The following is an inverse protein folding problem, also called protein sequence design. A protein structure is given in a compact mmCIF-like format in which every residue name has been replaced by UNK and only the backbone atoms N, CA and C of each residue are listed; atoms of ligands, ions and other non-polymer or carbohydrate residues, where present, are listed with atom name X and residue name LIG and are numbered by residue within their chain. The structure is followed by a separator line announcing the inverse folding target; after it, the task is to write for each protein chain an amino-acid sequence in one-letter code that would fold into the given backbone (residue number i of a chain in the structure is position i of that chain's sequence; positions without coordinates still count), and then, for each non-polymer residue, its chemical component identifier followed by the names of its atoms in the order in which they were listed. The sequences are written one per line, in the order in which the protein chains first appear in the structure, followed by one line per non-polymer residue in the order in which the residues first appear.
data_IF_588286471262
#
_entry.id   IF_588286471262
#
_cell.length_a   1.000
_cell.length_b   1.000
_cell.length_c   1.000
_cell.angle_alpha   90.00
_cell.angle_beta   90.00
_cell.angle_gamma   90.00
#
_symmetry.space_group_name_H-M   'P 1'
#
loop_
_entity.id
_entity.type
_entity.pdbx_description
1 polymer ?
#
# COMPACT_ATOMS: atom_id res chain seq x y z
N UNK A 1 -39.53 -64.52 30.20
CA UNK A 1 -38.86 -63.66 31.08
C UNK A 1 -37.00 -63.78 30.80
N UNK A 2 -36.70 -63.46 29.32
CA UNK A 2 -35.10 -63.17 28.94
C UNK A 2 -34.75 -61.82 28.09
N UNK A 3 -36.32 -61.75 27.62
CA UNK A 3 -35.87 -59.74 27.01
C UNK A 3 -35.63 -58.90 27.93
N UNK A 4 -36.72 -58.71 29.03
CA UNK A 4 -36.65 -57.34 30.03
C UNK A 4 -35.82 -57.09 30.70
N UNK A 5 -34.15 -58.04 30.32
CA UNK A 5 -33.29 -57.86 31.24
C UNK A 5 -31.94 -57.34 30.48
N UNK A 6 -31.99 -57.40 29.54
CA UNK A 6 -31.37 -56.38 28.28
C UNK A 6 -30.93 -55.15 27.75
N UNK A 7 -32.62 -54.52 28.24
CA UNK A 7 -33.29 -52.93 28.08
C UNK A 7 -32.24 -52.41 29.49
N UNK A 8 -32.52 -52.76 30.38
CA UNK A 8 -32.01 -51.85 31.50
C UNK A 8 -30.80 -52.09 31.70
N UNK A 9 -29.63 -52.66 31.07
CA UNK A 9 -28.41 -52.36 30.56
C UNK A 9 -27.53 -50.98 29.64
N UNK A 10 -28.46 -50.63 28.48
CA UNK A 10 -28.30 -49.83 28.35
C UNK A 10 -28.76 -48.83 28.59
N UNK A 11 -29.55 -48.51 29.14
CA UNK A 11 -29.97 -46.65 30.14
C UNK A 11 -28.67 -46.20 30.83
N UNK A 12 -28.21 -47.42 31.78
CA UNK A 12 -27.34 -46.95 33.01
C UNK A 12 -25.75 -46.55 32.10
N UNK A 13 -25.09 -46.78 31.20
CA UNK A 13 -24.17 -46.63 30.08
C UNK A 13 -24.35 -45.31 29.60
N UNK A 14 -25.30 -44.41 29.43
CA UNK A 14 -25.75 -42.82 28.91
C UNK A 14 -25.59 -41.88 30.61
N UNK A 15 -25.64 -42.61 31.41
CA UNK A 15 -26.15 -41.43 32.56
C UNK A 15 -24.41 -41.73 33.38
N UNK A 16 -23.15 -42.00 33.01
CA UNK A 16 -22.08 -42.17 33.89
C UNK A 16 -20.76 -41.90 33.17
N UNK A 17 -21.13 -41.03 31.71
CA UNK A 17 -19.77 -40.19 31.08
C UNK A 17 -19.97 -38.49 31.29
N UNK A 18 -19.11 -38.33 32.78
CA UNK A 18 -19.10 -36.58 33.37
C UNK A 18 -18.77 -36.16 32.46
N UNK A 19 -18.92 -35.02 31.98
CA UNK A 19 -18.54 -33.72 31.49
C UNK A 19 -17.00 -33.73 31.53
N UNK A 20 -16.07 -33.66 30.32
CA UNK A 20 -14.69 -33.80 30.54
C UNK A 20 -14.61 -32.28 29.45
N UNK A 21 -14.41 -31.02 30.44
CA UNK A 21 -14.67 -29.87 29.50
C UNK A 21 -13.44 -29.37 28.70
N UNK A 22 -13.54 -29.79 27.39
CA UNK A 22 -12.55 -28.84 27.00
C UNK A 22 -12.85 -27.56 25.95
N UNK A 23 -12.20 -26.87 26.94
CA UNK A 23 -12.66 -25.60 26.57
C UNK A 23 -11.31 -25.08 25.73
N UNK A 24 -11.84 -24.99 24.16
CA UNK A 24 -11.70 -24.18 23.07
C UNK A 24 -12.38 -22.38 23.46
N UNK A 25 -11.25 -21.89 23.92
CA UNK A 25 -12.12 -20.35 23.68
C UNK A 25 -12.71 -20.19 22.35
N UNK A 26 -14.03 -20.32 22.14
CA UNK A 26 -14.64 -19.10 20.87
C UNK A 26 -14.53 -17.79 21.27
N UNK A 27 -13.88 -17.03 20.67
CA UNK A 27 -13.94 -15.53 20.97
C UNK A 27 -14.64 -14.60 20.26
N UNK A 28 -16.14 -14.86 20.80
CA UNK A 28 -16.85 -14.05 19.94
C UNK A 28 -16.94 -12.41 20.22
N UNK A 29 -16.29 -12.10 19.50
CA UNK A 29 -15.61 -10.61 19.22
C UNK A 29 -17.23 -9.83 18.14
N UNK A 30 -17.95 -9.35 19.25
CA UNK A 30 -19.07 -8.76 18.99
C UNK A 30 -18.51 -7.61 18.48
N UNK A 31 -18.61 -6.74 17.52
CA UNK A 31 -18.08 -5.84 17.07
C UNK A 31 -19.46 -4.80 17.47
N UNK A 32 -20.36 -4.45 18.39
CA UNK A 32 -21.13 -3.38 18.17
C UNK A 32 -20.47 -2.21 17.98
N UNK A 33 -21.01 -1.16 17.06
CA UNK A 33 -20.12 -0.24 16.30
C UNK A 33 -19.92 1.38 16.89
N UNK A 34 -18.94 2.02 16.76
CA UNK A 34 -18.65 3.69 16.45
C UNK A 34 -19.09 4.05 15.56
N UNK A 35 -19.70 4.85 15.31
CA UNK A 35 -19.86 6.03 14.39
C UNK A 35 -18.65 6.91 13.82
N UNK A 36 -18.55 7.14 12.76
CA UNK A 36 -17.96 8.41 11.69
C UNK A 36 -17.24 9.31 12.87
N UNK A 37 -15.48 9.78 11.95
CA UNK A 37 -15.41 10.80 12.07
C UNK A 37 -15.30 10.68 10.21
N UNK A 38 -15.85 12.02 10.24
CA UNK A 38 -15.80 13.12 8.96
C UNK A 38 -15.22 14.29 8.79
N UNK A 39 -15.09 14.23 7.56
CA UNK A 39 -13.76 15.23 6.92
C UNK A 39 -12.69 16.07 7.69
N UNK A 40 -12.18 16.96 6.97
CA UNK A 40 -12.14 17.73 5.20
C UNK A 40 -11.00 17.53 4.53
N UNK A 41 -10.98 17.50 3.53
CA UNK A 41 -10.47 18.44 2.54
C UNK A 41 -11.56 18.40 1.19
N UNK A 42 -11.88 19.56 0.84
CA UNK A 42 -13.15 20.14 0.18
C UNK A 42 -13.11 19.94 -0.90
N UNK A 43 -14.65 19.25 -1.97
CA UNK A 43 -14.23 19.36 -3.37
C UNK A 43 -14.97 21.27 -3.73
N UNK A 44 -14.51 21.34 -5.03
CA UNK A 44 -15.03 21.46 -6.19
C UNK A 44 -14.55 22.79 -6.75
N UNK A 45 -15.42 22.97 -8.21
CA UNK A 45 -15.79 22.20 -8.81
C UNK A 45 -15.79 21.69 -10.19
N UNK A 46 -16.20 21.35 -11.38
CA UNK A 46 -17.65 21.36 -11.18
C UNK A 46 -18.13 19.95 -12.85
N UNK A 47 -19.24 19.63 -12.66
CA UNK A 47 -20.04 18.85 -13.16
C UNK A 47 -19.89 17.19 -13.66
N UNK A 48 -20.96 16.57 -13.36
CA UNK A 48 -21.04 14.87 -13.83
C UNK A 48 -20.25 13.79 -13.73
N UNK A 49 -20.43 12.90 -13.37
CA UNK A 49 -21.88 12.06 -13.27
C UNK A 49 -21.63 11.24 -12.14
N UNK A 50 -23.05 11.31 -11.39
CA UNK A 50 -23.06 10.19 -10.62
C UNK A 50 -23.79 9.16 -10.82
N UNK A 51 -23.55 7.83 -10.77
CA UNK A 51 -24.40 6.70 -10.70
C UNK A 51 -23.64 5.46 -9.14
N UNK A 52 -24.57 5.34 -8.20
CA UNK A 52 -23.51 4.35 -7.85
C UNK A 52 -23.91 3.03 -7.95
N UNK A 53 -23.11 2.05 -8.03
CA UNK A 53 -23.24 1.26 -7.78
C UNK A 53 -22.37 0.19 -7.37
N UNK A 54 -22.17 0.50 -5.85
CA UNK A 54 -21.84 -0.48 -4.70
C UNK A 54 -22.04 -1.79 -5.05
N UNK A 55 -20.68 -2.67 -5.48
CA UNK A 55 -21.18 -4.05 -5.45
C UNK A 55 -20.11 -4.64 -4.18
N UNK A 56 -20.47 -5.10 -3.32
CA UNK A 56 -20.15 -5.77 -2.01
C UNK A 56 -18.98 -6.67 -2.55
N UNK A 57 -18.19 -6.92 -1.86
CA UNK A 57 -17.08 -8.34 -2.56
C UNK A 57 -17.67 -9.20 -1.70
N UNK A 58 -18.07 -10.25 -2.48
CA UNK A 58 -18.56 -11.50 -2.22
C UNK A 58 -17.73 -12.24 -1.42
N UNK A 59 -17.85 -12.59 -0.49
CA UNK A 59 -16.70 -13.24 0.12
C UNK A 59 -17.50 -15.06 0.24
N UNK A 60 -17.17 -15.80 -0.69
CA UNK A 60 -17.29 -17.25 -1.19
C UNK A 60 -16.34 -17.67 -0.50
N UNK A 61 -17.39 -18.33 0.95
CA UNK A 61 -16.24 -18.84 1.63
C UNK A 61 -15.85 -20.64 0.80
N UNK A 62 -14.90 -20.55 0.37
CA UNK A 62 -14.35 -21.88 -0.09
C UNK A 62 -13.85 -22.87 0.71
N UNK A 63 -14.90 -23.61 1.47
CA UNK A 63 -14.63 -24.45 2.16
C UNK A 63 -13.76 -25.61 1.51
N UNK A 64 -12.55 -25.38 1.52
CA UNK A 64 -11.44 -26.53 1.02
C UNK A 64 -11.75 -27.91 2.06
N UNK A 65 -11.54 -28.64 1.07
CA UNK A 65 -11.58 -29.91 1.55
C UNK A 65 -10.96 -30.68 2.49
N UNK A 66 -11.21 -31.73 3.49
CA UNK A 66 -10.30 -31.61 4.63
C UNK A 66 -8.78 -32.41 3.76
N UNK A 67 -8.05 -31.96 4.26
CA UNK A 67 -6.63 -32.43 3.96
C UNK A 67 -5.90 -33.69 4.78
N UNK A 68 -6.61 -35.04 4.38
CA UNK A 68 -6.63 -36.22 5.17
C UNK A 68 -4.23 -35.96 5.02
N UNK A 69 -3.57 -35.38 6.06
CA UNK A 69 -2.53 -35.50 6.43
C UNK A 69 -2.21 -37.02 6.41
N UNK A 70 -1.63 -37.43 5.97
CA UNK A 70 -1.16 -38.98 5.83
C UNK A 70 -0.12 -38.71 6.73
N UNK A 71 0.60 -39.60 7.58
CA UNK A 71 2.25 -39.46 8.68
C UNK A 71 3.09 -39.50 7.27
N UNK A 72 4.11 -38.40 7.83
CA UNK A 72 5.02 -38.32 6.42
C UNK A 72 5.63 -39.66 6.96
N UNK A 73 6.39 -40.35 6.15
CA UNK A 73 7.58 -41.24 5.99
C UNK A 73 8.65 -40.89 7.02
N UNK A 74 9.06 -41.26 8.04
CA UNK A 74 10.58 -40.91 8.98
C UNK A 74 11.71 -40.89 7.70
N UNK A 75 12.13 -39.79 7.57
CA UNK A 75 13.37 -40.29 6.10
C UNK A 75 14.39 -39.98 7.20
N UNK A 76 14.96 -40.76 7.85
CA UNK A 76 16.35 -40.44 8.19
C UNK A 76 17.33 -39.66 7.53
N UNK A 77 17.64 -38.47 7.90
CA UNK A 77 18.49 -37.91 7.19
C UNK A 77 20.07 -38.21 7.66
N UNK A 78 21.11 -38.75 7.05
CA UNK A 78 22.18 -38.86 7.76
C UNK A 78 22.79 -37.20 7.51
N UNK A 79 23.67 -36.67 8.56
CA UNK A 79 24.12 -35.26 8.53
C UNK A 79 24.96 -35.35 7.40
N UNK A 80 25.36 -34.44 6.59
CA UNK A 80 25.92 -34.03 5.45
C UNK A 80 27.11 -33.44 5.99
N UNK A 81 28.71 -34.03 5.87
CA UNK A 81 29.92 -33.66 6.39
C UNK A 81 29.82 -32.27 5.83
N UNK A 82 30.07 -31.35 6.75
CA UNK A 82 29.97 -29.96 6.40
C UNK A 82 31.33 -29.69 5.97
N UNK A 83 32.45 -29.89 5.25
CA UNK A 83 33.67 -29.36 5.21
C UNK A 83 33.39 -27.50 5.23
N UNK A 84 33.55 -26.59 6.37
CA UNK A 84 34.35 -25.48 6.45
C UNK A 84 34.93 -24.87 5.65
N UNK A 85 34.68 -23.95 4.36
CA UNK A 85 35.51 -23.52 3.56
C UNK A 85 36.26 -22.11 4.44
N UNK A 86 37.77 -22.67 4.17
CA UNK A 86 38.57 -21.92 5.29
C UNK A 86 38.52 -19.92 4.48
N UNK A 87 37.94 -19.58 5.16
CA UNK A 87 37.79 -17.76 5.07
C UNK A 87 39.26 -17.48 5.31
N UNK A 88 40.01 -17.25 3.64
CA UNK A 88 41.01 -16.43 3.80
C UNK A 88 40.29 -14.83 4.20
N UNK A 89 40.28 -14.10 5.43
CA UNK A 89 40.37 -12.55 5.43
C UNK A 89 41.16 -11.92 4.82
N UNK A 90 41.36 -11.16 3.81
CA UNK A 90 41.70 -9.90 3.36
C UNK A 90 42.02 -8.67 4.48
N UNK A 91 43.32 -8.33 4.96
CA UNK A 91 43.76 -7.66 5.76
C UNK A 91 43.33 -6.56 5.25
N UNK A 92 42.27 -5.94 5.93
CA UNK A 92 41.76 -4.31 5.69
C UNK A 92 42.26 -3.52 6.01
N UNK A 93 43.40 -2.40 5.12
CA UNK A 93 43.80 -1.42 6.07
C UNK A 93 42.77 -0.18 5.56
N UNK A 94 42.55 0.39 6.33
CA UNK A 94 41.77 1.76 6.83
C UNK A 94 42.61 3.04 5.89
N UNK A 95 41.51 3.61 5.03
CA UNK A 95 42.17 4.91 4.43
C UNK A 95 42.52 5.70 5.36
N UNK A 96 43.47 6.70 5.07
CA UNK A 96 43.61 7.94 6.22
C UNK A 96 42.00 9.04 6.23
N UNK A 97 42.08 9.45 7.38
CA UNK A 97 40.79 10.48 7.21
C UNK A 97 41.52 11.54 6.57
N UNK A 98 40.14 12.35 6.26
CA UNK A 98 40.45 13.37 5.38
C UNK A 98 40.56 14.67 6.12
N UNK A 99 41.73 15.53 5.76
CA UNK A 99 41.98 16.94 6.96
C UNK A 99 40.87 17.81 6.95
N UNK A 100 40.65 18.39 8.42
CA UNK A 100 39.89 19.44 8.71
C UNK A 100 39.42 20.33 7.70
N UNK A 101 38.44 20.73 7.71
CA UNK A 101 37.74 21.93 6.82
C UNK A 101 38.59 23.40 7.54
N UNK A 102 38.50 24.03 6.63
CA UNK A 102 39.22 25.07 7.68
C UNK A 102 37.72 26.10 8.07
N UNK A 103 37.89 26.95 8.95
CA UNK A 103 37.31 27.79 10.32
C UNK A 103 36.35 28.58 9.17
N UNK A 104 34.93 28.78 8.77
CA UNK A 104 33.96 29.45 8.08
C UNK A 104 34.25 30.77 9.12
N UNK A 105 33.76 31.81 7.56
CA UNK A 105 33.56 33.10 8.28
C UNK A 105 32.63 33.71 9.22
N UNK A 106 32.43 33.88 10.34
CA UNK A 106 31.05 34.34 10.95
C UNK A 106 30.39 35.64 9.79
N UNK A 107 28.54 35.55 9.89
CA UNK A 107 27.93 35.67 9.28
C UNK A 107 28.03 37.74 10.23
N UNK A 108 27.78 38.26 9.59
CA UNK A 108 27.30 40.17 10.13
C UNK A 108 26.15 40.00 10.23
N UNK A 109 25.63 40.78 11.39
CA UNK A 109 23.83 41.12 11.60
C UNK A 109 23.28 42.18 10.90
N UNK A 110 23.04 42.20 9.27
CA UNK A 110 22.25 43.05 8.79
C UNK A 110 20.77 43.50 9.20
N UNK A 111 20.42 44.26 9.81
CA UNK A 111 19.67 45.39 10.34
C UNK A 111 18.55 45.37 9.10
N UNK A 112 17.10 44.52 9.40
CA UNK A 112 15.97 44.95 8.56
C UNK A 112 15.76 46.57 8.81
N UNK A 113 14.79 47.06 7.63
CA UNK A 113 13.95 47.75 7.66
C UNK A 113 12.70 47.44 7.03
N UNK A 114 11.98 47.62 7.44
CA UNK A 114 10.39 47.14 6.72
C UNK A 114 10.27 47.89 5.20
N UNK A 115 9.22 47.48 4.62
CA UNK A 115 8.82 47.80 3.81
C UNK A 115 7.21 47.23 3.24
N UNK A 116 6.80 47.94 2.81
CA UNK A 116 5.41 47.33 2.72
C UNK A 116 4.85 46.61 1.71
N UNK A 117 4.03 46.03 1.91
CA UNK A 117 3.17 44.77 0.37
C UNK A 117 2.98 45.42 -0.73
N UNK A 118 2.82 44.61 -1.98
CA UNK A 118 1.82 44.64 -2.48
C UNK A 118 0.91 43.21 -2.07
N UNK A 119 -0.06 42.97 -2.27
CA UNK A 119 -1.06 42.24 -2.67
C UNK A 119 -0.75 41.49 -3.99
N UNK A 120 0.14 40.63 -4.34
CA UNK A 120 -0.25 39.34 -5.36
C UNK A 120 -0.43 38.40 -4.72
N UNK A 121 -1.67 38.24 -4.79
CA UNK A 121 -2.25 36.77 -4.74
C UNK A 121 -1.88 36.20 -6.32
N UNK A 122 -0.57 35.04 -5.80
CA UNK A 122 -0.28 34.10 -7.23
C UNK A 122 -1.85 34.02 -7.99
N UNK A 123 -2.35 34.62 -9.03
CA UNK A 123 -3.62 33.97 -9.79
C UNK A 123 -2.92 32.74 -10.65
N UNK A 124 -3.58 31.43 -9.86
CA UNK A 124 -2.93 30.27 -10.60
C UNK A 124 -3.72 30.15 -11.99
N UNK A 125 -2.96 31.07 -13.07
CA UNK A 125 -3.32 30.29 -14.73
C UNK A 125 -2.73 28.84 -14.30
N UNK A 126 -3.47 28.47 -14.74
CA UNK A 126 -3.19 26.82 -15.53
C UNK A 126 -1.82 27.15 -16.46
N UNK A 127 -0.84 27.20 -16.41
CA UNK A 127 0.16 26.97 -16.90
C UNK A 127 0.50 25.43 -17.38
N UNK A 128 -0.11 25.13 -18.29
CA UNK A 128 0.81 23.72 -18.77
C UNK A 128 2.32 23.90 -19.79
N UNK A 129 2.90 24.48 -18.70
CA UNK A 129 4.71 25.19 -19.27
C UNK A 129 5.05 23.77 -19.11
N UNK A 130 6.49 23.65 -19.76
CA UNK A 130 7.91 22.94 -19.62
C UNK A 130 8.10 23.16 -18.03
N UNK A 131 8.23 24.41 -17.44
CA UNK A 131 8.75 24.71 -16.24
C UNK A 131 8.07 23.96 -14.79
N UNK A 132 6.54 24.31 -15.19
CA UNK A 132 5.48 23.56 -14.29
C UNK A 132 5.45 21.74 -13.71
N UNK A 133 5.79 20.95 -14.84
CA UNK A 133 6.07 19.84 -14.98
C UNK A 133 7.55 19.79 -14.60
N UNK A 134 8.70 20.27 -14.78
CA UNK A 134 9.89 20.22 -14.29
C UNK A 134 9.81 20.31 -12.83
N UNK A 135 9.26 21.66 -12.19
CA UNK A 135 8.59 21.75 -10.78
C UNK A 135 8.53 20.79 -10.22
N UNK A 136 6.82 19.95 -10.65
CA UNK A 136 6.22 18.84 -9.93
C UNK A 136 7.33 17.58 -10.02
N UNK A 137 7.98 17.45 -10.89
CA UNK A 137 8.93 16.70 -11.37
C UNK A 137 9.78 16.39 -10.26
N UNK A 138 10.73 17.59 -10.06
CA UNK A 138 11.57 17.71 -8.70
C UNK A 138 10.87 18.05 -7.13
N UNK A 139 9.80 18.40 -7.32
CA UNK A 139 8.73 18.08 -5.97
C UNK A 139 8.65 16.46 -5.63
N UNK A 140 8.15 15.84 -6.80
CA UNK A 140 8.06 14.27 -6.50
C UNK A 140 9.15 13.82 -5.70
N UNK A 141 10.19 14.27 -5.76
CA UNK A 141 11.34 13.86 -4.84
C UNK A 141 11.88 15.03 -4.05
N UNK A 142 10.85 15.43 -3.29
CA UNK A 142 10.78 15.86 -2.14
C UNK A 142 11.25 15.33 -0.95
N UNK A 143 11.54 15.62 0.00
CA UNK A 143 11.43 14.37 1.64
C UNK A 143 9.78 14.70 2.06
N UNK A 144 9.32 16.02 1.91
CA UNK A 144 7.90 16.40 2.40
C UNK A 144 6.60 15.43 1.58
N UNK A 145 5.92 14.63 2.26
CA UNK A 145 4.76 13.83 1.91
C UNK A 145 3.71 14.58 0.99
N UNK A 146 3.90 15.69 1.72
CA UNK A 146 2.13 16.72 0.85
C UNK A 146 2.92 16.98 -0.14
N UNK A 147 3.99 17.77 -0.48
CA UNK A 147 4.79 17.78 -1.92
C UNK A 147 4.73 17.31 -2.62
N UNK A 148 5.28 15.82 -2.19
CA UNK A 148 5.22 14.74 -3.36
C UNK A 148 3.58 14.18 -3.65
N UNK A 149 2.80 14.03 -3.01
CA UNK A 149 1.19 14.18 -3.80
C UNK A 149 0.58 15.14 -4.28
N UNK A 150 0.96 16.29 -3.99
CA UNK A 150 0.56 17.04 -4.59
C UNK A 150 1.51 17.11 -6.45
N UNK A 151 2.58 17.07 -6.06
CA UNK A 151 3.11 16.89 -7.78
C UNK A 151 2.32 15.79 -8.58
N UNK A 152 2.33 14.62 -7.32
CA UNK A 152 1.60 12.91 -8.41
C UNK A 152 0.60 13.57 -8.76
N UNK A 153 -0.49 14.53 -8.10
CA UNK A 153 -1.71 14.81 -8.71
C UNK A 153 -1.85 15.91 -10.07
N UNK A 154 -0.72 16.86 -9.90
CA UNK A 154 -0.58 17.79 -10.50
C UNK A 154 0.18 16.96 -11.90
N UNK A 155 1.09 16.14 -12.22
CA UNK A 155 1.13 15.89 -13.14
C UNK A 155 0.81 14.99 -13.83
N UNK A 156 -0.79 14.48 -13.04
CA UNK A 156 -1.59 14.29 -13.72
C UNK A 156 -2.74 14.91 -14.25
N UNK A 157 -2.71 15.81 -13.80
CA UNK A 157 -3.77 16.71 -14.40
C UNK A 157 -2.68 17.86 -15.68
N UNK A 158 -1.69 17.86 -15.83
CA UNK A 158 -0.75 18.26 -16.71
C UNK A 158 -0.82 17.36 -17.91
N UNK A 159 -1.29 15.93 -18.08
CA UNK A 159 -1.17 15.16 -19.04
C UNK A 159 0.48 15.01 -19.49
N UNK A 160 1.34 15.01 -18.58
CA UNK A 160 2.96 14.99 -18.60
C UNK A 160 3.33 13.73 -18.84
N UNK A 161 3.39 12.91 -20.13
CA UNK A 161 3.81 11.84 -20.73
C UNK A 161 5.33 11.25 -20.10
N UNK A 162 6.08 12.67 -19.74
CA UNK A 162 7.29 12.22 -19.21
C UNK A 162 7.57 11.78 -17.80
N UNK A 163 5.98 12.23 -17.31
CA UNK A 163 6.22 12.14 -15.56
C UNK A 163 5.67 10.37 -15.63
N UNK A 164 4.95 9.82 -16.41
CA UNK A 164 5.23 8.11 -16.48
C UNK A 164 5.90 6.88 -15.39
N UNK A 165 7.05 7.29 -16.08
CA UNK A 165 8.57 6.44 -15.05
C UNK A 165 8.32 7.16 -13.80
N UNK A 166 8.58 8.30 -13.87
CA UNK A 166 8.60 8.89 -12.16
C UNK A 166 7.24 8.43 -11.15
N UNK A 167 6.30 8.88 -11.91
CA UNK A 167 5.06 8.19 -11.54
C UNK A 167 5.00 6.79 -10.98
N UNK A 168 5.62 5.81 -12.15
CA UNK A 168 5.63 4.90 -11.91
C UNK A 168 6.24 4.13 -10.48
N UNK A 169 7.58 5.26 -10.46
CA UNK A 169 8.40 4.87 -9.56
C UNK A 169 7.97 5.01 -7.67
N UNK A 170 6.98 6.03 -8.02
CA UNK A 170 6.14 6.39 -6.75
C UNK A 170 5.06 5.56 -6.30
N UNK A 171 4.58 5.17 -7.30
CA UNK A 171 3.43 4.03 -7.27
C UNK A 171 4.13 2.63 -6.57
N UNK A 172 4.80 1.78 -7.06
CA UNK A 172 6.02 0.94 -6.38
C UNK A 172 6.46 1.27 -5.26
N UNK A 173 7.17 2.47 -4.89
CA UNK A 173 8.15 2.60 -4.13
C UNK A 173 7.88 3.66 -2.87
N UNK A 174 7.01 4.26 -2.89
CA UNK A 174 6.48 5.26 -2.16
C UNK A 174 6.21 5.26 -0.72
N UNK A 175 6.99 5.35 0.33
CA UNK A 175 6.70 4.49 1.75
C UNK A 175 5.36 5.17 2.22
N UNK A 176 4.59 6.66 1.32
CA UNK A 176 3.72 6.93 2.18
C UNK A 176 2.11 6.45 1.05
N UNK A 177 1.37 5.18 1.68
CA UNK A 177 0.64 5.39 0.92
C UNK A 177 -0.41 6.41 0.38
N UNK A 178 -0.48 7.58 0.54
CA UNK A 178 -1.08 8.53 -0.09
C UNK A 178 -0.32 8.89 -1.21
N UNK A 179 1.12 8.96 -1.50
CA UNK A 179 1.97 9.34 -2.45
C UNK A 179 1.55 8.04 -3.58
N UNK A 180 1.49 6.95 -3.21
CA UNK A 180 1.13 5.94 -4.04
C UNK A 180 -0.03 6.05 -4.63
N UNK A 181 -1.44 6.49 -3.81
CA UNK A 181 -2.73 6.75 -4.69
C UNK A 181 -2.70 7.84 -5.03
N UNK A 182 -1.91 8.86 -4.98
CA UNK A 182 -1.81 10.57 -6.40
C UNK A 182 -0.81 9.96 -7.32
N UNK A 183 -0.37 8.69 -7.06
CA UNK A 183 0.97 8.14 -8.07
C UNK A 183 -0.29 7.45 -9.06
N UNK A 184 -1.21 6.48 -8.88
CA UNK A 184 -2.22 5.84 -9.44
C UNK A 184 -2.99 6.67 -9.84
N UNK A 185 -3.48 7.38 -8.93
CA UNK A 185 -4.82 8.55 -9.72
C UNK A 185 -3.61 9.65 -10.91
N UNK A 186 -2.74 10.04 -10.67
CA UNK A 186 -1.80 10.66 -11.71
C UNK A 186 -1.49 9.81 -13.04
N UNK A 187 -1.27 8.35 -13.02
CA UNK A 187 -1.21 7.65 -14.24
C UNK A 187 -2.45 7.56 -14.91
N UNK A 188 -3.87 7.20 -14.02
CA UNK A 188 -5.09 7.59 -14.95
C UNK A 188 -5.53 8.44 -15.74
N UNK A 189 -4.85 9.72 -14.90
CA UNK A 189 -5.13 10.96 -15.78
C UNK A 189 -4.58 11.42 -16.73
N UNK A 190 -3.09 10.38 -17.06
CA UNK A 190 -2.19 10.63 -17.68
C UNK A 190 -2.71 10.12 -19.26
N UNK A 191 -3.35 8.55 -19.01
CA UNK A 191 -4.39 7.50 -19.57
C UNK A 191 -3.54 6.66 -20.94
N UNK A 192 -1.98 6.24 -20.74
CA UNK A 192 -1.38 5.82 -21.43
C UNK A 192 -0.88 4.42 -21.04
N UNK A 193 -0.80 3.68 -21.70
CA UNK A 193 -1.19 1.97 -22.02
C UNK A 193 0.66 1.14 -21.31
N UNK A 194 1.46 2.17 -20.97
CA UNK A 194 2.28 1.66 -20.54
C UNK A 194 2.23 1.84 -19.06
N UNK A 195 1.33 2.49 -18.45
CA UNK A 195 1.27 2.44 -16.97
C UNK A 195 0.09 0.89 -16.31
N UNK A 196 -0.40 0.30 -17.41
CA UNK A 196 -1.16 -0.76 -17.17
C UNK A 196 -0.72 -1.99 -16.36
N UNK A 197 0.81 -2.10 -16.48
CA UNK A 197 1.36 -3.15 -16.04
C UNK A 197 1.37 -2.83 -14.43
N UNK A 198 2.28 -1.60 -14.25
CA UNK A 198 2.34 -0.66 -12.75
C UNK A 198 1.19 -0.79 -12.35
N UNK A 199 0.03 -0.60 -12.81
CA UNK A 199 -1.29 -0.40 -12.04
C UNK A 199 -1.87 -1.82 -11.79
N UNK A 200 -1.83 -2.59 -12.75
CA UNK A 200 -2.73 -3.77 -12.47
C UNK A 200 -1.52 -4.55 -11.05
N UNK A 201 -0.71 -4.36 -10.90
CA UNK A 201 0.30 -4.94 -9.91
C UNK A 201 -0.08 -4.13 -8.64
N UNK A 202 -0.27 -3.09 -8.77
CA UNK A 202 -0.50 -2.19 -7.57
C UNK A 202 -1.76 -2.47 -6.69
N UNK A 203 -2.96 -2.81 -8.29
CA UNK A 203 -4.19 -3.35 -7.72
C UNK A 203 -4.46 -4.36 -7.01
N UNK A 204 -3.57 -5.35 -7.10
CA UNK A 204 -3.50 -7.12 -6.30
C UNK A 204 -2.66 -6.41 -5.43
N UNK A 205 -1.45 -6.23 -5.08
CA UNK A 205 -0.38 -6.48 -4.26
C UNK A 205 0.43 -5.38 -3.41
N UNK A 206 -0.62 -4.12 -3.68
CA UNK A 206 -0.12 -2.88 -2.85
C UNK A 206 -0.99 -3.48 -1.35
N UNK A 207 -0.11 -3.09 0.06
CA UNK A 207 -0.45 -3.28 1.35
C UNK A 207 -2.26 -2.52 1.41
N UNK A 208 -2.06 -1.19 1.03
CA UNK A 208 -2.74 -0.24 1.18
C UNK A 208 -4.20 -0.21 0.67
N UNK A 209 -5.14 -0.22 1.06
CA UNK A 209 -6.47 -1.17 0.26
C UNK A 209 -7.07 0.30 -0.67
N UNK A 210 -6.94 1.62 -0.48
CA UNK A 210 -6.91 2.79 -1.06
C UNK A 210 -6.27 2.82 -2.04
N UNK A 211 -5.31 3.03 -2.09
CA UNK A 211 -3.73 2.41 -3.05
C UNK A 211 -4.59 1.34 -4.34
N UNK A 212 -4.96 -0.09 -4.14
CA UNK A 212 -5.44 -0.95 -4.68
C UNK A 212 -6.87 -0.43 -5.43
N UNK A 213 -7.45 0.41 -4.47
CA UNK A 213 -8.64 0.62 -5.41
C UNK A 213 -8.23 1.79 -6.61
N UNK A 214 -7.82 2.81 -6.18
CA UNK A 214 -7.02 3.24 -6.64
C UNK A 214 -6.38 3.29 -8.47
N UNK A 215 -5.18 1.85 -8.09
CA UNK A 215 -4.71 1.57 -9.01
C UNK A 215 -5.61 0.45 -9.98
N UNK A 216 -6.72 -0.07 -9.29
CA UNK A 216 -7.63 -0.77 -10.40
C UNK A 216 -8.72 0.02 -10.91
N UNK A 217 -8.90 1.40 -10.46
CA UNK A 217 -9.87 2.17 -11.43
C UNK A 217 -8.72 3.07 -13.09
N UNK A 218 -7.41 2.66 -12.23
CA UNK A 218 -7.07 3.92 -13.02
C UNK A 218 -6.48 2.70 -14.44
N UNK A 219 -6.26 1.40 -13.45
CA UNK A 219 -6.16 0.50 -14.95
C UNK A 219 -7.18 0.12 -15.94
N UNK A 220 -8.79 0.23 -14.99
CA UNK A 220 -10.12 0.30 -16.29
C UNK A 220 -10.04 1.49 -17.20
N UNK A 221 -10.10 2.25 -16.99
CA UNK A 221 -10.49 3.97 -17.52
C UNK A 221 -9.19 3.38 -18.74
N UNK A 222 -8.19 3.61 -18.28
CA UNK A 222 -7.11 3.18 -19.48
C UNK A 222 -7.09 2.10 -20.24
N UNK A 223 -7.79 1.31 -20.27
CA UNK A 223 -7.83 -0.31 -20.74
C UNK A 223 -9.22 -0.17 -21.50
N UNK A 224 -10.29 0.62 -21.00
CA UNK A 224 -11.17 0.63 -21.59
C UNK A 224 -11.15 1.92 -22.64
N UNK A 225 -9.88 2.71 -22.88
CA UNK A 225 -9.84 3.79 -23.91
C UNK A 225 -9.16 3.37 -24.88
N UNK A 226 -8.65 2.21 -24.85
CA UNK A 226 -7.45 1.26 -25.74
C UNK A 226 -8.51 0.83 -26.24
N UNK A 227 -9.60 -0.26 -25.84
CA UNK A 227 -10.31 -1.06 -26.44
C UNK A 227 -11.30 -0.50 -27.15
N UNK A 228 -11.44 0.98 -27.37
CA UNK A 228 -12.35 1.56 -28.11
C UNK A 228 -11.55 2.79 -29.36
N UNK A 229 -10.27 2.18 -29.61
CA UNK A 229 -9.66 2.53 -30.72
C UNK A 229 -9.51 1.66 -31.93
#
# INVERSE_FOLDING_TARGET
MLLLRKLGLAALLVICCPWSTSQAGVYFGVGVGGPVYYRPYGCYPHRCCGWGYYRPYGFGVVVAPPVVVGAAPIVVQQPAIVQQPVVVQPSYTPPPPPPSPAPLPMPTPTTTPASAAPDVVPTTGVSNTRADIDTALQQLRSGDEQARTDAAVNLGRLHAEQAIGPLVKALNSDPSPKVREAAARGLGLIGSASALSALQYAAQADDDPEVRHSAGFAYEVIRNKQTKR
#
